data_IF_328745866892
#
_entry.id   IF_328745866892
#
_cell.length_a   1.000
_cell.length_b   1.000
_cell.length_c   1.000
_cell.angle_alpha   90.00
_cell.angle_beta   90.00
_cell.angle_gamma   90.00
#
_symmetry.space_group_name_H-M   'P 1'
#
loop_
_entity.id
_entity.type
_entity.pdbx_description
1 polymer ?
#
# COMPACT_ATOMS: atom_id res chain seq x y z
N UNK A 1 9.20 -14.36 -6.66
CA UNK A 1 8.22 -15.74 -6.28
C UNK A 1 7.09 -14.86 -5.91
N UNK A 2 6.51 -14.61 -4.97
CA UNK A 2 5.13 -14.54 -4.47
C UNK A 2 4.18 -13.60 -5.65
N UNK A 3 4.82 -13.06 -6.36
CA UNK A 3 4.04 -12.10 -7.56
C UNK A 3 3.56 -13.32 -8.77
N UNK A 4 4.33 -14.18 -8.90
CA UNK A 4 4.36 -15.24 -9.86
C UNK A 4 3.73 -16.43 -9.57
N UNK A 5 4.33 -16.56 -8.75
CA UNK A 5 3.59 -18.34 -8.16
C UNK A 5 3.34 -18.03 -6.90
N UNK A 6 1.76 -18.20 -6.82
CA UNK A 6 0.67 -17.50 -5.78
C UNK A 6 1.31 -18.67 -4.41
N UNK A 7 1.65 -18.01 -3.44
CA UNK A 7 1.70 -18.95 -2.23
C UNK A 7 0.74 -18.65 -1.27
N UNK A 8 -0.51 -19.25 -0.47
CA UNK A 8 -1.19 -18.84 0.65
C UNK A 8 -0.72 -18.32 1.56
N UNK A 9 0.00 -17.08 1.75
CA UNK A 9 0.30 -16.15 2.57
C UNK A 9 -0.75 -15.81 3.73
N UNK A 10 -1.55 -16.34 4.85
CA UNK A 10 -2.28 -16.01 4.87
C UNK A 10 -2.24 -16.19 7.06
N UNK A 11 -1.55 -14.73 7.02
CA UNK A 11 -1.10 -14.57 9.10
C UNK A 11 -2.40 -13.94 9.42
N UNK A 12 -2.21 -13.94 10.85
CA UNK A 12 -3.40 -13.56 11.62
C UNK A 12 -4.30 -12.08 11.59
N UNK A 13 -3.17 -11.04 11.04
CA UNK A 13 -3.50 -9.61 10.37
C UNK A 13 -4.09 -9.60 9.59
N UNK A 14 -4.30 -10.12 8.66
CA UNK A 14 -4.96 -10.57 7.20
C UNK A 14 -6.42 -11.17 7.07
N UNK A 15 -6.27 -12.28 7.97
CA UNK A 15 -7.63 -12.58 8.26
C UNK A 15 -8.04 -11.55 9.19
N UNK A 16 -7.97 -10.36 10.45
CA UNK A 16 -8.37 -9.57 11.08
C UNK A 16 -9.03 -8.82 10.37
N UNK A 17 -8.26 -8.35 9.43
CA UNK A 17 -8.48 -7.21 8.17
C UNK A 17 -9.79 -7.80 7.53
N UNK A 18 -9.63 -8.96 6.51
CA UNK A 18 -10.49 -9.35 6.20
C UNK A 18 -11.94 -9.51 7.05
N UNK A 19 -11.74 -10.11 8.26
CA UNK A 19 -13.15 -10.41 8.92
C UNK A 19 -13.96 -8.55 9.29
N UNK A 20 -12.75 -7.87 9.35
CA UNK A 20 -13.48 -6.05 9.93
C UNK A 20 -13.90 -5.06 8.77
N UNK A 21 -13.00 -5.45 7.62
CA UNK A 21 -13.14 -4.57 6.47
C UNK A 21 -14.72 -3.92 6.48
N UNK A 22 -15.40 -5.00 6.38
CA UNK A 22 -17.11 -4.50 5.67
C UNK A 22 -17.53 -3.77 6.76
N UNK A 23 -17.47 -3.96 8.03
CA UNK A 23 -17.98 -3.15 9.53
C UNK A 23 -17.06 -1.98 9.55
N UNK A 24 -15.84 -1.78 9.35
CA UNK A 24 -15.51 -0.50 9.09
C UNK A 24 -16.17 0.19 7.87
N UNK A 25 -16.44 -0.29 6.65
CA UNK A 25 -17.01 0.78 5.62
C UNK A 25 -18.38 0.91 5.69
N UNK A 26 -19.05 -0.06 6.43
CA UNK A 26 -20.58 0.18 7.06
C UNK A 26 -20.51 1.37 8.02
N UNK A 27 -19.57 1.25 8.71
CA UNK A 27 -19.24 2.33 9.64
C UNK A 27 -18.85 3.81 9.15
N UNK A 28 -18.12 4.22 8.12
CA UNK A 28 -17.55 5.44 7.31
C UNK A 28 -19.11 5.46 6.63
N UNK A 29 -19.79 4.60 5.81
CA UNK A 29 -20.95 5.02 5.55
C UNK A 29 -22.06 6.12 6.36
N UNK A 30 -22.12 5.28 7.09
CA UNK A 30 -23.02 5.69 8.62
C UNK A 30 -22.42 7.50 8.78
N UNK A 31 -21.37 7.35 9.60
CA UNK A 31 -20.41 8.24 10.18
C UNK A 31 -20.53 9.67 8.78
N UNK A 32 -20.25 9.17 7.63
CA UNK A 32 -19.74 10.52 6.87
C UNK A 32 -21.45 10.79 6.05
N UNK A 33 -21.79 10.10 6.20
CA UNK A 33 -23.61 10.27 4.84
C UNK A 33 -23.61 9.91 3.94
N UNK A 34 -22.88 8.64 3.37
CA UNK A 34 -21.91 8.52 2.19
C UNK A 34 -22.21 7.08 1.51
N UNK A 35 -22.22 6.61 0.32
CA UNK A 35 -22.39 5.53 -0.10
C UNK A 35 -20.36 5.37 -0.33
N UNK A 36 -20.36 3.64 -0.31
CA UNK A 36 -19.15 3.22 -0.46
C UNK A 36 -19.38 2.21 -1.91
N UNK A 37 -19.27 2.29 -3.12
CA UNK A 37 -19.45 1.49 -3.61
C UNK A 37 -18.03 0.76 -3.80
N UNK A 38 -18.54 -0.97 -3.83
CA UNK A 38 -17.23 -2.06 -3.92
C UNK A 38 -16.85 -1.89 -5.25
N UNK A 39 -15.78 -2.21 -5.40
CA UNK A 39 -15.04 -2.58 -7.05
C UNK A 39 -14.28 -3.55 -7.08
N UNK A 40 -13.88 -4.14 -8.33
CA UNK A 40 -12.85 -4.91 -8.54
C UNK A 40 -11.74 -4.20 -8.70
N UNK A 41 -10.78 -4.82 -9.45
CA UNK A 41 -9.34 -4.76 -9.84
C UNK A 41 -9.45 -3.86 -11.23
N UNK A 42 -8.75 -2.62 -11.06
CA UNK A 42 -8.52 -1.43 -12.15
C UNK A 42 -7.48 -1.82 -12.69
N UNK A 43 -7.48 -1.90 -13.91
CA UNK A 43 -5.79 -2.17 -14.77
C UNK A 43 -5.52 -0.68 -15.58
N UNK A 44 -4.52 -0.31 -15.48
CA UNK A 44 -4.06 1.19 -15.98
C UNK A 44 -4.29 0.82 -17.62
N UNK A 45 -4.87 1.82 -18.15
CA UNK A 45 -5.17 2.06 -19.70
C UNK A 45 -3.41 1.47 -20.94
N UNK A 46 -2.60 2.64 -20.31
CA UNK A 46 -1.27 2.72 -21.06
C UNK A 46 -0.14 1.62 -20.96
N UNK A 47 -0.35 1.24 -19.47
CA UNK A 47 0.53 0.44 -18.51
C UNK A 47 -0.23 -1.05 -18.13
N UNK A 48 -0.47 -2.09 -18.48
CA UNK A 48 -1.49 -3.18 -18.36
C UNK A 48 -0.98 -4.09 -17.14
N UNK A 49 0.13 -3.60 -17.30
CA UNK A 49 0.91 -4.58 -16.09
C UNK A 49 0.90 -3.29 -14.52
N UNK A 50 -0.08 -2.55 -15.01
CA UNK A 50 -0.15 -1.87 -13.41
C UNK A 50 -1.42 -2.00 -12.91
N UNK A 51 -1.76 -2.44 -11.97
CA UNK A 51 -3.34 -2.79 -11.44
C UNK A 51 -3.47 -1.95 -9.88
N UNK A 52 -4.80 -1.83 -9.51
CA UNK A 52 -4.72 -1.33 -8.21
C UNK A 52 -6.48 -1.42 -8.07
N UNK A 53 -6.46 -2.04 -6.57
CA UNK A 53 -7.74 -2.67 -6.28
C UNK A 53 -8.05 -1.79 -5.13
N UNK A 54 -8.91 -0.97 -5.20
CA UNK A 54 -9.01 0.56 -3.70
C UNK A 54 -10.17 -0.42 -2.93
N UNK A 55 -10.09 -0.86 -1.93
CA UNK A 55 -11.24 -0.49 -1.02
C UNK A 55 -13.01 0.02 -1.01
N UNK A 56 -13.02 0.41 -1.69
CA UNK A 56 -14.13 1.45 -2.45
C UNK A 56 -14.19 2.49 -3.11
N UNK A 57 -15.55 3.06 -4.03
CA UNK A 57 -15.58 4.15 -4.83
C UNK A 57 -16.38 4.82 -3.88
N UNK A 58 -16.34 6.13 -3.48
CA UNK A 58 -17.14 7.44 -2.80
C UNK A 58 -17.55 8.20 -3.71
N UNK A 59 -18.34 8.64 -3.93
CA UNK A 59 -18.67 9.48 -4.88
C UNK A 59 -18.47 9.44 -6.16
N UNK A 60 -18.26 10.28 -6.75
CA UNK A 60 -17.69 10.45 -8.24
C UNK A 60 -16.08 10.60 -7.99
N UNK A 61 -15.49 10.75 -7.39
CA UNK A 61 -13.90 11.40 -7.64
C UNK A 61 -13.37 11.39 -6.47
N UNK A 62 -13.89 10.14 -5.69
CA UNK A 62 -13.22 9.52 -3.95
C UNK A 62 -13.19 8.30 -4.29
N UNK A 63 -12.29 7.68 -3.49
CA UNK A 63 -12.06 6.48 -3.07
C UNK A 63 -11.93 6.20 -1.22
N UNK A 64 -11.98 5.36 -0.74
CA UNK A 64 -11.79 4.58 0.62
C UNK A 64 -10.61 3.39 0.79
N UNK A 65 -10.18 3.65 1.20
CA UNK A 65 -8.70 2.84 1.81
C UNK A 65 -9.04 2.66 3.48
N UNK A 66 -9.08 1.13 3.39
CA UNK A 66 -9.68 0.47 4.92
C UNK A 66 -8.23 -0.22 5.22
N UNK A 67 -8.13 -0.05 6.64
CA UNK A 67 -7.21 -0.59 7.49
C UNK A 67 -7.41 -0.99 8.82
N UNK A 68 -7.89 -2.15 9.48
CA UNK A 68 -7.88 -2.90 10.36
C UNK A 68 -6.68 -2.94 11.23
N UNK A 69 -5.94 -2.11 11.63
CA UNK A 69 -4.72 -2.78 12.26
C UNK A 69 -4.50 -3.98 13.51
N UNK A 70 -3.91 -5.22 13.28
CA UNK A 70 -4.23 -6.34 14.05
C UNK A 70 -3.81 -5.53 15.72
N UNK A 71 -2.56 -4.87 15.68
CA UNK A 71 -1.53 -4.18 16.23
C UNK A 71 -2.77 -3.19 17.30
N UNK A 72 -3.91 -2.46 17.13
CA UNK A 72 -4.31 -2.03 17.56
C UNK A 72 -6.07 -2.48 17.67
N UNK A 73 -6.29 -3.67 17.53
CA UNK A 73 -7.54 -4.63 17.83
C UNK A 73 -8.42 -4.41 19.25
N UNK A 74 -7.37 -3.87 20.50
CA UNK A 74 -8.10 -3.85 21.45
C UNK A 74 -8.24 -2.81 22.32
N UNK A 75 -7.35 -1.76 21.45
CA UNK A 75 -6.97 0.07 21.79
C UNK A 75 -8.58 0.81 22.13
N UNK A 76 -8.37 1.28 22.90
CA UNK A 76 -10.11 2.32 23.41
C UNK A 76 -9.67 3.42 22.74
N UNK A 77 -8.09 3.77 22.63
CA UNK A 77 -8.16 5.44 21.82
C UNK A 77 -7.43 5.10 20.58
N UNK A 78 -6.97 5.13 19.56
CA UNK A 78 -6.91 4.57 17.89
C UNK A 78 -5.67 6.14 17.72
N UNK A 79 -6.04 6.91 18.00
CA UNK A 79 -5.42 8.11 17.48
C UNK A 79 -4.31 7.80 18.85
N UNK A 80 -4.35 7.73 20.06
CA UNK A 80 -2.98 7.90 20.80
C UNK A 80 -2.27 6.80 20.44
N UNK A 81 -2.80 5.51 20.49
CA UNK A 81 -2.28 4.11 19.83
C UNK A 81 -1.01 5.09 18.67
N UNK A 82 -2.04 5.41 17.67
CA UNK A 82 -1.21 5.62 16.43
C UNK A 82 0.09 6.72 16.18
N UNK A 83 -0.62 7.63 17.39
CA UNK A 83 1.17 8.67 17.79
C UNK A 83 2.06 8.54 18.97
N UNK A 84 1.50 7.46 19.77
CA UNK A 84 2.40 7.08 20.73
C UNK A 84 3.63 6.17 20.12
N UNK A 85 4.91 6.77 19.97
CA UNK A 85 6.18 5.85 20.09
C UNK A 85 6.56 4.81 21.18
N UNK A 86 5.40 4.21 22.13
CA UNK A 86 5.91 3.53 22.97
C UNK A 86 6.22 2.00 22.81
N UNK A 87 7.36 1.78 21.95
CA UNK A 87 7.40 0.03 21.95
C UNK A 87 6.92 0.31 20.06
N UNK A 88 7.92 0.11 19.26
CA UNK A 88 7.98 -1.10 17.96
C UNK A 88 7.19 -0.97 17.03
N UNK A 89 5.65 -0.30 17.29
CA UNK A 89 4.19 -0.54 17.13
C UNK A 89 3.59 0.60 16.17
N UNK A 90 4.36 1.58 16.20
CA UNK A 90 3.94 2.83 15.51
C UNK A 90 3.90 2.73 14.05
N UNK A 91 2.43 2.73 13.64
CA UNK A 91 1.96 2.46 12.10
C UNK A 91 2.65 3.30 11.28
N UNK A 92 3.73 3.90 11.49
CA UNK A 92 4.80 5.11 10.50
C UNK A 92 3.97 6.24 10.62
N UNK A 93 2.52 6.15 11.00
CA UNK A 93 2.01 7.93 11.23
C UNK A 93 2.87 9.06 11.86
N UNK A 94 2.99 10.25 11.44
CA UNK A 94 2.69 11.45 12.01
C UNK A 94 1.70 12.22 12.27
N UNK A 95 2.19 12.95 13.60
CA UNK A 95 1.16 13.94 14.15
C UNK A 95 1.45 15.47 13.56
N UNK A 96 0.38 16.33 13.33
CA UNK A 96 0.90 17.78 13.28
C UNK A 96 -0.34 18.31 14.04
N UNK A 97 -0.85 19.37 14.70
CA UNK A 97 -1.96 20.27 14.43
C UNK A 97 -2.56 20.82 14.05
N UNK A 98 -1.68 21.15 13.01
CA UNK A 98 -2.53 22.03 11.20
C UNK A 98 -3.27 20.65 10.58
N UNK A 99 -2.91 19.47 10.69
CA UNK A 99 -3.28 18.43 9.75
C UNK A 99 -3.81 17.31 10.29
N UNK A 100 -3.31 17.00 11.81
CA UNK A 100 -4.12 15.86 12.41
C UNK A 100 -3.30 14.77 11.94
N UNK A 101 -3.43 13.77 11.62
CA UNK A 101 -2.57 12.10 11.51
C UNK A 101 -2.13 12.53 10.27
N UNK A 102 -1.08 12.00 10.11
CA UNK A 102 -0.74 11.85 8.50
C UNK A 102 0.53 11.09 8.37
N UNK A 103 0.38 10.45 7.04
CA UNK A 103 1.54 9.50 6.84
C UNK A 103 2.75 10.16 5.61
N UNK A 104 3.83 10.01 6.98
CA UNK A 104 5.26 10.25 5.96
C UNK A 104 5.00 9.69 3.83
N UNK A 105 5.99 10.63 3.32
CA UNK A 105 5.93 10.58 2.13
C UNK A 105 6.73 9.54 1.73
N UNK A 106 7.63 8.64 2.37
CA UNK A 106 7.93 7.14 2.09
C UNK A 106 7.34 6.73 2.72
N UNK A 107 5.74 6.68 3.36
CA UNK A 107 5.32 5.63 3.79
C UNK A 107 4.62 4.70 2.85
N UNK A 108 4.27 3.46 3.19
CA UNK A 108 4.09 2.41 1.87
C UNK A 108 2.37 2.56 2.10
N UNK A 109 2.13 2.67 2.71
CA UNK A 109 0.46 3.12 2.32
C UNK A 109 0.07 4.34 1.32
N UNK A 110 1.05 5.44 1.68
CA UNK A 110 1.13 6.48 1.21
C UNK A 110 1.48 6.10 -0.27
N UNK A 111 2.29 5.56 -0.83
CA UNK A 111 2.50 4.88 -2.19
C UNK A 111 1.17 4.65 -2.46
N UNK A 112 0.78 3.47 -1.62
CA UNK A 112 -0.57 2.38 -2.52
C UNK A 112 -1.47 3.38 -2.87
N UNK A 113 -1.47 4.41 -1.77
CA UNK A 113 -3.28 5.27 -2.07
C UNK A 113 -2.83 5.72 -3.44
N UNK A 114 -1.42 6.73 -3.82
CA UNK A 114 -0.78 7.47 -4.63
C UNK A 114 -1.29 6.72 -5.95
N UNK A 115 -0.95 5.60 -5.95
CA UNK A 115 -0.70 4.56 -7.07
C UNK A 115 -2.62 3.92 -7.50
N UNK A 116 -3.50 3.82 -6.48
CA UNK A 116 -4.19 3.94 -6.56
C UNK A 116 -5.53 5.29 -7.26
N UNK A 117 -5.15 6.15 -6.87
CA UNK A 117 -5.75 7.46 -7.20
C UNK A 117 -4.99 7.85 -8.72
N UNK A 118 -3.73 6.96 -8.91
CA UNK A 118 -3.05 7.12 -10.44
C UNK A 118 -4.26 6.22 -11.33
N UNK A 119 -4.51 4.70 -10.83
CA UNK A 119 -4.83 3.66 -12.04
C UNK A 119 -6.09 4.42 -12.21
N UNK A 120 -7.04 4.65 -11.30
CA UNK A 120 -8.11 4.77 -10.81
C UNK A 120 -8.50 6.01 -11.42
N UNK A 121 -7.74 7.49 -11.81
CA UNK A 121 -7.60 8.45 -12.15
C UNK A 121 -8.95 9.37 -11.39
N UNK A 122 -8.83 9.04 -9.62
CA UNK A 122 -9.38 9.66 -9.09
C UNK A 122 -8.82 10.71 -8.23
N UNK A 123 -9.36 11.69 -7.53
CA UNK A 123 -8.67 12.97 -6.93
C UNK A 123 -8.53 12.85 -5.64
N UNK A 124 -9.09 12.38 -4.68
CA UNK A 124 -8.90 11.57 -3.60
C UNK A 124 -9.27 10.65 -2.88
N UNK A 125 -8.64 10.01 -1.53
CA UNK A 125 -8.68 9.07 -1.13
C UNK A 125 -8.56 9.19 0.63
N UNK A 126 -9.96 8.31 1.18
CA UNK A 126 -9.97 8.71 2.44
C UNK A 126 -9.07 7.25 3.08
N UNK A 127 -8.06 7.56 3.90
CA UNK A 127 -7.50 6.26 4.65
C UNK A 127 -8.03 6.02 6.02
N UNK A 128 -8.77 5.33 5.82
CA UNK A 128 -10.16 5.08 6.98
C UNK A 128 -9.23 4.11 8.00
N UNK A 129 -8.60 4.13 9.12
CA UNK A 129 -8.35 3.72 10.41
C UNK A 129 -9.21 2.84 11.34
N UNK A 130 -9.50 1.83 11.20
CA UNK A 130 -10.70 1.14 11.92
C UNK A 130 -10.17 0.21 13.32
N UNK A 131 -10.71 0.35 14.54
CA UNK A 131 -10.69 -0.83 15.69
C UNK A 131 -11.92 -0.75 16.24
N UNK A 132 -12.85 -1.78 16.76
CA UNK A 132 -13.78 -2.00 17.32
C UNK A 132 -14.61 -1.13 18.30
N UNK A 133 -13.30 -0.43 18.98
CA UNK A 133 -13.91 1.23 19.61
C UNK A 133 -13.63 2.25 19.42
N UNK A 134 -12.97 2.69 18.04
CA UNK A 134 -12.92 4.18 17.48
C UNK A 134 -12.10 3.61 16.08
N UNK A 135 -12.29 4.33 15.09
CA UNK A 135 -11.73 5.11 13.99
C UNK A 135 -10.79 6.50 14.03
N UNK A 136 -10.20 6.20 12.83
CA UNK A 136 -8.90 7.27 12.33
C UNK A 136 -9.48 7.98 11.12
N UNK A 137 -9.93 9.04 10.37
CA UNK A 137 -9.58 9.45 8.89
C UNK A 137 -8.60 10.46 8.84
N UNK A 138 -7.94 9.81 7.59
CA UNK A 138 -6.74 11.25 6.94
C UNK A 138 -7.54 11.21 5.07
N UNK A 139 -7.75 12.01 4.82
CA UNK A 139 -7.87 12.39 3.54
C UNK A 139 -6.37 12.58 2.54
N UNK A 140 -6.03 12.04 1.45
CA UNK A 140 -4.73 12.35 0.49
C UNK A 140 -5.45 12.54 -0.97
N UNK A 141 -4.96 13.87 -1.14
CA UNK A 141 -5.00 13.80 -2.51
C UNK A 141 -4.14 13.37 -3.53
N UNK A 142 -4.62 13.23 -4.74
CA UNK A 142 -3.08 12.75 -5.80
C UNK A 142 -2.24 13.53 -6.45
N UNK A 143 -0.78 13.13 -5.86
CA UNK A 143 0.37 14.28 -6.25
C UNK A 143 1.09 13.38 -7.50
N UNK A 144 0.70 14.28 -8.69
CA UNK A 144 1.38 13.77 -10.33
C UNK A 144 2.63 13.67 -10.10
N UNK A 145 3.51 14.61 -9.48
CA UNK A 145 5.03 13.98 -9.26
C UNK A 145 5.28 13.34 -8.53
N UNK A 146 4.33 12.51 -7.56
CA UNK A 146 4.81 10.99 -6.91
C UNK A 146 4.69 9.91 -7.75
N UNK A 147 3.51 10.24 -8.92
CA UNK A 147 3.35 9.01 -9.68
C UNK A 147 4.21 9.09 -10.51
N UNK A 148 4.61 10.51 -11.29
CA UNK A 148 5.66 10.52 -12.72
C UNK A 148 6.91 9.75 -12.02
N UNK A 149 7.61 10.40 -10.60
CA UNK A 149 8.91 9.63 -10.41
C UNK A 149 8.76 8.17 -9.73
N UNK A 150 7.73 7.77 -9.42
CA UNK A 150 7.77 6.11 -8.96
C UNK A 150 7.42 5.25 -9.97
N UNK A 151 6.33 5.69 -10.82
CA UNK A 151 5.91 4.89 -11.67
C UNK A 151 6.90 4.82 -12.96
N UNK A 152 7.48 6.08 -13.52
CA UNK A 152 8.20 6.16 -14.45
C UNK A 152 9.32 4.79 -14.73
N UNK A 153 10.42 5.16 -13.93
CA UNK A 153 10.90 3.93 -14.03
C UNK A 153 11.13 2.87 -13.30
N UNK A 154 10.82 2.83 -12.26
CA UNK A 154 11.51 1.68 -11.14
C UNK A 154 10.49 1.21 -11.37
N UNK A 155 9.58 0.74 -11.30
CA UNK A 155 8.22 -0.17 -11.33
C UNK A 155 8.29 -1.10 -12.44
N UNK A 156 8.62 0.34 -13.75
CA UNK A 156 8.43 -0.34 -15.33
C UNK A 156 9.70 -1.56 -15.71
N UNK A 157 10.77 -0.83 -15.44
CA UNK A 157 12.16 -1.70 -14.97
C UNK A 157 11.95 -2.86 -14.11
N UNK A 158 11.56 -3.25 -12.96
CA UNK A 158 11.17 -4.31 -12.22
C UNK A 158 10.24 -5.35 -13.05
N UNK A 159 9.22 -4.82 -13.82
CA UNK A 159 8.41 -5.77 -14.54
C UNK A 159 8.58 -6.30 -15.66
N UNK A 160 9.19 -5.60 -16.52
CA UNK A 160 10.13 -5.59 -17.62
C UNK A 160 11.24 -6.92 -17.32
N UNK A 161 12.20 -6.52 -16.51
CA UNK A 161 13.45 -6.77 -16.40
C UNK A 161 13.49 -8.11 -15.09
N UNK A 162 12.12 -8.52 -14.28
CA UNK A 162 12.09 -9.54 -13.24
C UNK A 162 10.61 -10.19 -13.28
N UNK A 163 9.71 -9.55 -13.37
CA UNK A 163 8.10 -10.41 -13.77
C UNK A 163 8.45 -10.87 -15.22
N UNK A 164 8.46 -10.24 -15.65
CA UNK A 164 7.52 -10.80 -17.31
C UNK A 164 8.29 -11.71 -17.62
N UNK A 165 10.03 -11.40 -17.34
CA UNK A 165 11.16 -12.68 -18.00
C UNK A 165 10.41 -14.06 -17.18
N UNK A 166 9.62 -14.13 -15.85
CA UNK A 166 9.94 -15.26 -14.87
C UNK A 166 8.55 -15.88 -15.15
N UNK A 167 7.37 -14.78 -15.89
CA UNK A 167 6.30 -15.12 -16.58
C UNK A 167 6.19 -16.00 -17.88
N UNK A 168 6.96 -15.37 -18.37
CA UNK A 168 7.19 -15.80 -20.02
C UNK A 168 7.96 -17.31 -20.05
N UNK A 169 9.05 -17.55 -19.32
CA UNK A 169 10.45 -18.67 -18.95
C UNK A 169 10.61 -18.75 -17.73
N UNK A 170 9.83 -18.99 -16.98
CA UNK A 170 10.13 -19.38 -15.65
C UNK A 170 11.02 -20.12 -14.73
N UNK A 171 12.07 -19.51 -14.55
CA UNK A 171 13.18 -19.96 -13.60
C UNK A 171 12.88 -21.12 -12.07
N UNK A 172 12.14 -20.30 -11.29
CA UNK A 172 11.77 -21.32 -10.29
C UNK A 172 10.96 -22.78 -10.11
N UNK A 173 9.96 -22.83 -11.36
CA UNK A 173 9.13 -24.04 -11.35
C UNK A 173 10.13 -25.23 -12.20
N UNK A 174 11.51 -24.86 -12.63
CA UNK A 174 12.41 -25.50 -12.83
C UNK A 174 13.73 -26.01 -11.69
N UNK A 175 13.55 -25.43 -10.70
CA UNK A 175 14.41 -25.55 -9.13
C UNK A 175 15.60 -24.64 -9.80
N UNK A 176 15.70 -23.48 -10.55
CA UNK A 176 16.67 -22.84 -11.11
C UNK A 176 16.74 -21.22 -10.09
N UNK A 177 17.73 -20.76 -9.71
CA UNK A 177 17.97 -19.13 -9.04
C UNK A 177 16.73 -18.26 -10.06
N UNK A 178 16.34 -16.92 -9.53
CA UNK A 178 15.71 -15.93 -10.28
C UNK A 178 16.29 -15.64 -10.95
N UNK A 179 15.94 -14.63 -12.04
CA UNK A 179 17.06 -13.82 -12.47
C UNK A 179 16.97 -12.22 -12.04
N UNK A 180 17.90 -12.24 -11.34
CA UNK A 180 18.83 -10.65 -10.76
C UNK A 180 18.74 -10.15 -11.96
N UNK A 181 17.79 -9.00 -12.03
CA UNK A 181 19.13 -7.77 -13.08
C UNK A 181 20.32 -7.33 -12.92
N UNK A 182 20.90 -6.89 -13.58
CA UNK A 182 22.08 -6.83 -13.42
C UNK A 182 22.15 -5.18 -12.91
N UNK A 183 21.48 -4.36 -12.97
CA UNK A 183 21.32 -3.16 -11.73
C UNK A 183 21.00 -3.17 -10.38
N UNK A 184 20.81 -4.71 -9.88
CA UNK A 184 20.83 -4.77 -8.46
C UNK A 184 21.59 -5.56 -7.78
N UNK A 185 22.36 -6.28 -8.96
CA UNK A 185 23.86 -6.96 -8.77
C UNK A 185 24.68 -5.72 -8.51
N UNK A 186 24.65 -4.77 -9.21
CA UNK A 186 26.02 -3.60 -9.56
C UNK A 186 25.51 -2.66 -8.59
N UNK A 187 23.50 -2.50 -7.43
CA UNK A 187 23.98 -1.77 -7.04
C UNK A 187 24.17 -2.37 -5.50
N UNK A 188 23.82 -3.49 -5.46
CA UNK A 188 24.02 -4.41 -4.33
C UNK A 188 25.84 -4.67 -4.36
N UNK A 189 26.40 -4.85 -5.40
CA UNK A 189 28.59 -4.46 -5.27
C UNK A 189 28.22 -2.95 -4.49
N UNK A 190 27.93 -1.94 -5.25
CA UNK A 190 28.12 -0.80 -5.03
C UNK A 190 28.19 -0.74 -3.06
N UNK A 191 26.78 -1.24 -2.67
CA UNK A 191 26.76 -1.05 -1.78
C UNK A 191 28.07 -2.07 -0.53
N UNK A 192 28.09 -2.87 -0.85
CA UNK A 192 29.79 -3.56 -0.76
C UNK A 192 30.81 -2.64 -0.35
N UNK A 193 30.93 -2.57 -1.38
CA UNK A 193 31.95 -1.49 -1.71
C UNK A 193 31.91 -0.20 -0.55
N UNK A 194 31.00 0.78 -0.33
CA UNK A 194 30.77 1.67 0.15
C UNK A 194 31.24 0.89 2.00
N UNK A 195 30.27 -0.23 2.24
CA UNK A 195 31.13 -0.68 3.49
C UNK A 195 32.29 -1.13 3.86
N UNK A 196 33.02 -0.97 2.52
CA UNK A 196 34.07 -1.56 3.26
C UNK A 196 35.11 -0.65 3.20
N UNK A 197 34.87 0.63 2.43
CA UNK A 197 35.40 1.94 2.83
C UNK A 197 35.01 3.08 3.86
N UNK A 198 34.24 2.40 4.37
CA UNK A 198 33.69 3.03 5.67
C UNK A 198 34.44 2.19 7.13
N UNK A 199 34.56 0.98 6.97
CA UNK A 199 35.07 0.50 7.80
C UNK A 199 36.76 0.41 8.35
#
# INVERSE_FOLDING_TARGET
MLIVYGRDLCNAAMKYGLANEEIARKQYEREYSTEVNICGLFVDKDKPFLCASPDGLVGDDGLIEIKCPYSARFESNLLEFLITKKKKNSLGFKFSNERGIYLPLNHKFYFQIQGQLFITQRKWCDLYLWCKKGFVNSAYRGKRRVLERNYSKTIEKFYFKCVLPEILDGRAPRNMPLREPLYVEESSRSKKQKMIDIG
#
